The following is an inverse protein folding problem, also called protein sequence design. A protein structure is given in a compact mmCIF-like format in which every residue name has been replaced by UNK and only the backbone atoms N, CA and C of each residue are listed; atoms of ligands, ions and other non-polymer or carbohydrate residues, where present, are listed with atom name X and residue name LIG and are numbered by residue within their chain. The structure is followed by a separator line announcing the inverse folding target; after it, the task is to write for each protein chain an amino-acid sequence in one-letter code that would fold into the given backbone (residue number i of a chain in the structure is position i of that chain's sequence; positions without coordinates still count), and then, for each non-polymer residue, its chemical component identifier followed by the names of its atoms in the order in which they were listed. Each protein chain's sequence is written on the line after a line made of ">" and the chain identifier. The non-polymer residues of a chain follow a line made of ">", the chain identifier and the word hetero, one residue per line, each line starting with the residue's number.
data_IF_402866520857
#
_entry.id   IF_402866520857
#
_cell.length_a   1.000
_cell.length_b   1.000
_cell.length_c   1.000
_cell.angle_alpha   90.00
_cell.angle_beta   90.00
_cell.angle_gamma   90.00
#
_symmetry.space_group_name_H-M   'P 1'
#
loop_
_entity.id
_entity.type
_entity.pdbx_description
1 polymer ?
#
# COMPACT_ATOMS: atom_id res chain seq x y z
N UNK A 1 6.86 -2.17 3.23
CA UNK A 1 5.82 -1.04 3.44
C UNK A 1 6.47 -0.16 4.69
N UNK A 2 5.88 1.12 4.35
CA UNK A 2 6.21 2.23 5.24
C UNK A 2 4.91 3.19 5.77
N UNK A 3 4.30 3.59 6.70
CA UNK A 3 3.53 4.41 7.14
C UNK A 3 3.57 5.69 7.54
N UNK A 4 3.44 6.72 6.70
CA UNK A 4 3.94 7.92 7.20
C UNK A 4 2.76 8.14 8.10
N UNK A 5 1.88 7.98 8.34
CA UNK A 5 1.33 8.77 9.63
C UNK A 5 0.74 7.59 10.23
N UNK A 6 1.51 7.07 11.57
CA UNK A 6 1.27 5.54 11.93
C UNK A 6 -0.01 6.09 13.13
N UNK A 7 -0.22 7.10 13.59
CA UNK A 7 -1.46 7.48 14.83
C UNK A 7 -3.01 7.26 13.70
N UNK A 8 -2.80 8.36 12.46
CA UNK A 8 -4.07 7.90 11.92
C UNK A 8 -4.64 6.64 11.29
N UNK A 9 -3.16 5.61 10.83
CA UNK A 9 -3.50 3.91 10.43
C UNK A 9 -3.84 3.18 12.08
N UNK A 10 -3.40 3.82 13.24
CA UNK A 10 -3.58 3.11 14.42
C UNK A 10 -5.10 3.30 14.89
N UNK A 11 -5.92 4.52 15.16
CA UNK A 11 -6.59 4.82 15.14
C UNK A 11 -8.03 4.08 14.02
N UNK A 12 -7.34 3.76 12.85
CA UNK A 12 -8.30 3.25 11.93
C UNK A 12 -8.61 1.97 12.18
N UNK A 13 -7.30 1.23 12.89
CA UNK A 13 -6.89 -0.50 13.00
C UNK A 13 -7.80 -0.56 13.99
N UNK A 14 -7.90 0.43 14.94
CA UNK A 14 -8.69 0.17 16.41
C UNK A 14 -10.30 0.46 16.36
N UNK A 15 -10.28 1.04 15.18
CA UNK A 15 -12.22 1.37 15.23
C UNK A 15 -12.78 0.85 14.12
N UNK A 16 -11.97 -0.04 13.16
CA UNK A 16 -12.39 -0.93 12.07
C UNK A 16 -13.57 -1.68 12.75
N UNK A 17 -14.97 -1.62 12.22
CA UNK A 17 -15.89 -3.10 12.54
C UNK A 17 -15.63 -4.05 11.71
N UNK A 18 -15.60 -5.18 12.19
CA UNK A 18 -15.26 -6.37 11.21
C UNK A 18 -16.23 -6.68 10.35
N UNK A 19 -16.70 -7.14 9.30
CA UNK A 19 -17.99 -7.12 8.60
C UNK A 19 -18.17 -8.80 7.91
N UNK A 20 -16.69 -9.42 7.96
CA UNK A 20 -16.42 -10.39 7.94
C UNK A 20 -16.95 -11.38 8.58
N UNK A 21 -18.11 -12.59 8.54
CA UNK A 21 -18.65 -13.59 9.70
C UNK A 21 -16.84 -14.40 10.01
N UNK A 22 -16.86 -14.38 11.53
CA UNK A 22 -15.55 -14.92 12.30
C UNK A 22 -14.49 -14.58 11.60
N UNK A 23 -14.31 -13.30 11.38
CA UNK A 23 -12.65 -12.48 10.88
C UNK A 23 -12.51 -11.76 12.11
N UNK A 24 -11.40 -12.30 12.57
CA UNK A 24 -10.67 -11.43 13.79
C UNK A 24 -9.72 -10.86 12.96
N UNK A 25 -10.11 -8.91 13.55
CA UNK A 25 -9.40 -8.06 13.22
C UNK A 25 -7.69 -8.12 14.41
N UNK A 26 -6.72 -7.79 13.62
CA UNK A 26 -5.35 -7.52 14.11
C UNK A 26 -5.50 -6.51 15.45
N UNK A 27 -4.69 -6.32 16.26
CA UNK A 27 -4.59 -5.23 17.21
C UNK A 27 -3.46 -4.71 16.46
N UNK A 28 -3.04 -3.11 17.46
CA UNK A 28 -1.68 -2.43 16.66
C UNK A 28 -0.55 -3.17 17.02
N UNK A 29 -0.18 -3.89 17.94
CA UNK A 29 0.48 -4.81 17.77
C UNK A 29 1.23 -5.48 17.07
N UNK A 30 -0.09 -6.20 16.69
CA UNK A 30 0.03 -7.36 15.13
C UNK A 30 0.47 -6.46 14.04
N UNK A 31 -0.05 -5.20 13.81
CA UNK A 31 0.04 -4.08 12.83
C UNK A 31 1.53 -3.75 12.48
N UNK A 32 2.10 -3.40 13.53
CA UNK A 32 3.54 -2.85 13.39
C UNK A 32 4.50 -3.89 13.40
N UNK A 33 4.30 -4.69 13.82
CA UNK A 33 5.20 -5.84 14.22
C UNK A 33 5.86 -7.10 12.98
N UNK A 34 4.32 -6.43 11.74
CA UNK A 34 4.71 -7.44 10.54
C UNK A 34 5.54 -6.98 9.90
N UNK A 35 5.94 -8.16 9.97
CA UNK A 35 7.69 -8.73 8.70
C UNK A 35 6.88 -7.96 7.84
N UNK A 36 7.26 -6.99 6.64
CA UNK A 36 7.05 -6.59 5.22
C UNK A 36 8.35 -6.71 4.22
N UNK A 37 8.24 -7.61 3.60
CA UNK A 37 9.81 -8.12 2.40
C UNK A 37 9.31 -6.38 1.74
N UNK A 38 10.62 -6.02 1.53
CA UNK A 38 10.59 -5.08 0.44
C UNK A 38 10.60 -5.39 -0.89
N UNK A 39 9.57 -4.64 -1.94
CA UNK A 39 9.17 -5.05 -2.91
C UNK A 39 10.32 -3.79 -3.88
N UNK A 40 11.72 -4.57 -3.83
CA UNK A 40 12.48 -3.79 -3.97
C UNK A 40 12.66 -3.89 -6.06
N UNK A 41 11.67 -4.29 -6.96
CA UNK A 41 11.76 -4.66 -8.05
C UNK A 41 10.29 -4.03 -8.68
N UNK A 42 9.53 -2.83 -7.48
CA UNK A 42 8.42 -2.41 -8.19
C UNK A 42 8.94 -1.48 -9.35
N UNK A 43 7.55 -1.51 -9.80
CA UNK A 43 8.24 -0.05 -11.08
C UNK A 43 7.56 1.30 -10.79
N UNK A 44 7.19 1.42 -9.57
CA UNK A 44 5.70 2.29 -9.12
C UNK A 44 5.83 2.05 -7.92
N UNK A 45 5.98 3.08 -6.65
CA UNK A 45 5.45 3.33 -5.28
C UNK A 45 5.08 4.08 -5.14
N UNK A 46 3.63 4.28 -4.42
CA UNK A 46 2.50 4.65 -4.31
C UNK A 46 2.38 5.39 -2.28
N UNK A 47 2.51 6.63 -2.17
CA UNK A 47 2.23 6.71 -1.02
C UNK A 47 0.51 7.21 -0.72
N UNK A 48 -0.46 6.53 -0.23
CA UNK A 48 -1.84 6.41 -0.24
C UNK A 48 -2.03 7.24 1.25
N UNK A 49 -1.03 7.59 2.28
CA UNK A 49 -1.24 8.34 3.10
C UNK A 49 -1.74 9.99 2.10
N UNK A 50 -0.91 10.35 1.73
CA UNK A 50 -0.66 11.94 1.22
C UNK A 50 -1.45 11.61 -0.07
N UNK A 51 -1.78 10.89 -0.83
CA UNK A 51 -2.34 11.04 -2.07
C UNK A 51 -4.04 10.54 -1.97
N UNK A 52 -4.60 11.53 -2.70
CA UNK A 52 -5.75 10.92 -2.85
C UNK A 52 -6.41 9.82 -3.97
N UNK A 53 -7.68 9.03 -3.85
CA UNK A 53 -7.81 8.05 -4.78
C UNK A 53 -7.14 8.71 -6.40
N UNK A 54 -7.83 9.38 -6.49
CA UNK A 54 -8.37 10.23 -7.91
C UNK A 54 -6.43 10.87 -8.03
N UNK A 55 -5.73 11.17 -7.36
CA UNK A 55 -4.31 11.43 -7.30
C UNK A 55 -3.15 9.99 -8.02
N UNK A 56 -3.56 8.94 -6.97
CA UNK A 56 -3.06 7.74 -7.22
C UNK A 56 -3.06 7.21 -8.60
N UNK A 57 -4.73 6.88 -8.90
CA UNK A 57 -5.45 6.11 -10.27
C UNK A 57 -4.60 7.13 -11.65
N UNK A 58 -4.62 8.81 -11.31
CA UNK A 58 -3.84 8.88 -12.39
C UNK A 58 -2.34 8.86 -11.94
N UNK A 59 -1.53 8.74 -11.41
CA UNK A 59 0.05 8.32 -11.63
C UNK A 59 0.15 7.01 -11.97
N UNK A 60 -1.23 5.82 -11.31
CA UNK A 60 -0.99 4.70 -12.38
C UNK A 60 -1.08 4.46 -13.69
N UNK A 61 -2.44 5.48 -14.01
CA UNK A 61 -2.35 5.69 -15.57
C UNK A 61 -1.39 6.27 -16.57
N UNK A 62 -0.33 7.04 -15.64
CA UNK A 62 0.65 7.40 -16.34
C UNK A 62 1.88 6.41 -16.69
N UNK A 63 1.96 5.96 -15.60
CA UNK A 63 2.85 5.13 -15.31
C UNK A 63 2.81 3.91 -16.59
N UNK A 64 1.12 2.95 -16.68
CA UNK A 64 1.02 2.41 -17.42
C UNK A 64 1.47 2.48 -18.89
N UNK A 65 1.06 4.02 -19.13
CA UNK A 65 0.63 4.66 -20.68
C UNK A 65 2.43 4.63 -21.16
N UNK A 66 3.36 4.89 -19.93
CA UNK A 66 4.41 5.04 -20.42
C UNK A 66 5.19 4.26 -20.67
N UNK A 67 5.04 2.81 -20.36
CA UNK A 67 5.50 1.51 -20.92
C UNK A 67 5.80 1.35 -19.20
N UNK A 68 5.79 1.62 -18.17
CA UNK A 68 6.48 1.29 -16.79
C UNK A 68 6.22 0.16 -16.77
N UNK A 69 5.24 -0.83 -17.58
CA UNK A 69 4.96 -2.59 -17.60
C UNK A 69 6.29 -3.04 -18.46
N UNK A 70 6.52 -2.75 -19.63
CA UNK A 70 7.16 -3.39 -20.55
C UNK A 70 8.76 -3.15 -20.65
N UNK A 71 9.36 -2.54 -20.32
CA UNK A 71 10.91 -2.01 -19.55
C UNK A 71 11.61 -3.23 -18.93
N UNK A 72 11.16 -4.01 -18.67
CA UNK A 72 11.73 -5.21 -17.48
C UNK A 72 11.91 -6.65 -18.25
N UNK A 73 11.69 -6.92 -19.36
CA UNK A 73 11.84 -8.20 -20.34
C UNK A 73 13.35 -8.37 -21.15
N UNK A 74 13.86 -6.97 -20.96
CA UNK A 74 15.55 -6.84 -22.05
C UNK A 74 16.95 -6.52 -20.66
N UNK A 75 16.80 -7.07 -19.93
CA UNK A 75 18.40 -7.55 -19.93
C UNK A 75 18.68 -8.61 -19.30
N UNK A 76 19.66 -9.83 -20.06
CA UNK A 76 20.17 -10.82 -20.42
C UNK A 76 20.75 -11.61 -18.72
#
# INVERSE_FOLDING_TARGET
>A
MTCADQTRHRYRVENRAADIRGHILPDWQKVITREYEPWCTASLTLDTSVLTAEEAVGRILQHIQSGGLARRQARK
#
